data_IF_809202146206
#
_entry.id   IF_809202146206
#
_cell.length_a   1.000
_cell.length_b   1.000
_cell.length_c   1.000
_cell.angle_alpha   90.00
_cell.angle_beta   90.00
_cell.angle_gamma   90.00
#
_symmetry.space_group_name_H-M   'P 1'
#
loop_
_entity.id
_entity.type
_entity.pdbx_description
1 polymer ?
#
# COMPACT_ATOMS: atom_id res chain seq x y z
N UNK A 1 13.24 12.67 17.35
CA UNK A 1 12.75 11.52 16.59
C UNK A 1 13.67 10.48 16.89
N UNK A 2 12.50 9.31 17.15
CA UNK A 2 13.03 8.17 17.22
C UNK A 2 13.32 7.57 15.86
N UNK A 3 14.64 7.27 15.80
CA UNK A 3 14.74 6.00 13.92
C UNK A 3 13.47 5.08 13.53
N UNK A 4 12.68 5.37 13.56
CA UNK A 4 11.16 4.47 12.35
C UNK A 4 11.76 3.63 12.00
N UNK A 5 13.09 3.26 11.54
CA UNK A 5 13.36 2.62 10.64
C UNK A 5 13.98 1.00 10.99
N UNK A 6 14.00 1.18 12.47
CA UNK A 6 14.11 -0.12 13.56
C UNK A 6 12.92 -0.39 14.58
N UNK A 7 12.22 -0.32 14.34
CA UNK A 7 11.16 -0.68 15.00
C UNK A 7 10.33 -1.97 14.66
N UNK A 8 11.14 -3.15 15.61
CA UNK A 8 10.74 -4.52 15.73
C UNK A 8 11.83 -5.55 15.12
N UNK A 9 11.38 -7.03 14.83
CA UNK A 9 12.75 -7.36 14.77
C UNK A 9 13.06 -8.01 12.96
N UNK A 10 12.90 -6.54 12.28
CA UNK A 10 12.50 -6.93 10.97
C UNK A 10 12.51 -5.52 9.88
N UNK A 11 12.07 -4.56 10.69
CA UNK A 11 11.40 -3.48 10.26
C UNK A 11 10.44 -3.54 9.99
N UNK A 12 9.86 -1.53 9.82
CA UNK A 12 8.08 -1.92 9.59
C UNK A 12 7.67 -2.45 8.13
N UNK A 13 7.90 -3.09 7.49
CA UNK A 13 7.91 -3.33 6.36
C UNK A 13 7.58 -4.98 6.75
N UNK A 14 8.19 -5.61 7.76
CA UNK A 14 7.77 -6.66 8.20
C UNK A 14 6.97 -6.85 9.28
N UNK A 15 6.04 -5.91 9.79
CA UNK A 15 4.78 -5.51 10.58
C UNK A 15 3.81 -6.72 9.92
N UNK A 16 2.70 -7.31 10.86
CA UNK A 16 1.24 -7.91 10.17
C UNK A 16 0.41 -6.12 10.11
N UNK A 17 -0.65 -6.74 9.35
CA UNK A 17 -1.45 -5.43 9.54
C UNK A 17 -2.15 -4.87 10.64
N UNK A 18 -2.30 -6.27 11.98
CA UNK A 18 -2.98 -5.72 13.05
C UNK A 18 -1.28 -5.08 13.72
N UNK A 19 -0.62 -5.60 13.60
CA UNK A 19 0.57 -4.68 14.40
C UNK A 19 0.77 -2.70 13.86
N UNK A 20 0.75 -3.52 12.89
CA UNK A 20 1.09 -2.00 11.99
C UNK A 20 -0.57 -0.84 12.22
N UNK A 21 -1.53 -1.84 12.37
CA UNK A 21 -2.73 -0.85 12.66
C UNK A 21 -2.87 -0.34 14.14
N UNK A 22 -2.15 -1.07 14.75
CA UNK A 22 -2.60 -0.66 16.34
C UNK A 22 -0.94 0.67 16.33
N UNK A 23 0.13 0.60 15.78
CA UNK A 23 1.14 1.72 15.89
C UNK A 23 0.59 2.94 15.34
N UNK A 24 -0.06 2.75 13.77
CA UNK A 24 -0.77 3.63 13.37
C UNK A 24 -1.67 4.46 14.62
N UNK A 25 -2.54 4.33 15.10
CA UNK A 25 -3.36 4.38 15.87
C UNK A 25 -2.85 4.72 16.90
N UNK A 26 -1.73 4.35 17.17
CA UNK A 26 -1.07 4.97 18.66
C UNK A 26 -0.04 6.51 17.85
N UNK A 27 -0.08 6.71 16.49
CA UNK A 27 0.52 7.45 16.53
C UNK A 27 2.41 7.09 16.48
N UNK A 28 3.08 6.13 16.74
CA UNK A 28 3.93 5.38 16.89
C UNK A 28 4.54 5.87 15.51
N UNK A 29 4.00 5.37 14.10
CA UNK A 29 4.34 5.69 13.04
C UNK A 29 3.26 6.45 11.86
N UNK A 30 3.68 6.84 11.43
CA UNK A 30 2.90 7.03 9.92
C UNK A 30 3.29 6.15 8.59
N UNK A 31 2.25 6.61 7.90
CA UNK A 31 1.71 5.82 6.60
C UNK A 31 2.88 5.87 5.64
N UNK A 32 3.29 7.02 5.70
CA UNK A 32 4.20 7.48 4.91
C UNK A 32 5.68 7.02 4.82
N UNK A 33 6.31 6.81 6.70
CA UNK A 33 7.34 5.96 7.14
C UNK A 33 6.72 4.54 7.05
N UNK A 34 5.49 3.61 6.88
CA UNK A 34 5.66 2.16 6.51
C UNK A 34 5.10 2.08 5.05
N UNK A 35 4.59 2.67 4.42
CA UNK A 35 5.03 3.15 2.51
C UNK A 35 6.25 2.48 2.73
N UNK A 36 6.80 3.96 2.60
CA UNK A 36 8.70 4.20 2.37
C UNK A 36 9.17 2.65 2.95
N UNK A 37 9.19 2.45 3.73
CA UNK A 37 10.03 0.91 4.43
C UNK A 37 9.14 -0.38 3.40
N UNK A 38 7.77 -0.62 3.17
CA UNK A 38 7.35 -1.37 2.03
C UNK A 38 7.89 -1.22 0.62
N UNK A 39 8.32 -0.11 -0.13
CA UNK A 39 8.84 0.42 -0.95
C UNK A 39 10.28 -0.21 -1.31
N UNK A 40 11.17 -0.26 -0.10
CA UNK A 40 12.87 0.04 -0.13
C UNK A 40 12.44 -1.33 0.16
N UNK A 41 11.84 -2.02 0.74
CA UNK A 41 11.67 -3.64 0.50
C UNK A 41 11.32 -4.69 -0.89
N UNK A 42 10.57 -3.74 -1.45
CA UNK A 42 10.18 -4.33 -2.83
C UNK A 42 10.88 -3.74 -3.81
N UNK A 43 11.65 -2.70 -3.85
CA UNK A 43 12.95 -2.72 -4.75
C UNK A 43 14.15 -3.48 -4.38
N UNK A 44 14.51 -3.92 -3.15
CA UNK A 44 15.67 -4.29 -2.83
C UNK A 44 15.29 -6.45 -3.36
N UNK A 45 13.88 -6.78 -3.73
CA UNK A 45 13.68 -8.03 -3.48
C UNK A 45 13.17 -8.46 -5.16
N UNK A 46 12.30 -7.41 -5.77
CA UNK A 46 11.60 -7.40 -6.72
C UNK A 46 13.07 -8.59 -7.98
N UNK A 47 13.97 -7.98 -8.51
CA UNK A 47 14.78 -8.76 -9.49
C UNK A 47 14.66 -10.12 -9.22
N UNK A 48 14.55 -10.94 -7.65
CA UNK A 48 14.36 -11.93 -7.15
C UNK A 48 12.91 -13.12 -7.41
N UNK A 49 11.75 -11.59 -6.76
CA UNK A 49 10.35 -12.35 -6.57
C UNK A 49 9.78 -12.30 -7.86
N UNK A 50 9.89 -11.53 -8.58
CA UNK A 50 8.98 -10.96 -9.74
C UNK A 50 7.53 -10.69 -8.97
N UNK A 51 6.87 -10.09 -8.22
CA UNK A 51 5.57 -10.26 -7.61
C UNK A 51 4.79 -9.47 -8.02
N UNK A 52 4.97 -8.17 -8.46
CA UNK A 52 4.48 -6.66 -9.04
C UNK A 52 4.61 -7.03 -10.59
N UNK A 53 3.10 -6.82 -10.91
CA UNK A 53 2.89 -6.60 -12.31
C UNK A 53 2.78 -5.14 -12.59
N UNK A 54 2.43 -4.13 -12.04
CA UNK A 54 2.68 -2.80 -12.03
C UNK A 54 3.08 -2.06 -10.12
N UNK A 55 3.72 -1.05 -10.32
CA UNK A 55 4.03 -0.37 -8.70
C UNK A 55 3.73 1.03 -9.40
N UNK A 56 3.67 1.98 -8.84
CA UNK A 56 3.43 3.84 -8.82
C UNK A 56 4.57 4.03 -7.20
N UNK A 57 5.33 4.36 -7.14
CA UNK A 57 6.14 4.70 -6.11
C UNK A 57 5.24 6.07 -5.43
N UNK A 58 5.47 7.10 -6.16
CA UNK A 58 5.08 8.47 -5.88
C UNK A 58 3.57 8.21 -6.20
N UNK A 59 2.74 7.36 -6.90
CA UNK A 59 1.07 7.56 -6.13
C UNK A 59 1.19 6.83 -4.54
N UNK A 60 1.84 5.88 -4.53
CA UNK A 60 1.95 5.27 -3.27
C UNK A 60 2.14 6.41 -1.93
N UNK A 61 2.89 6.82 -2.30
CA UNK A 61 3.73 7.70 -1.28
C UNK A 61 2.95 8.90 -1.04
N UNK A 62 2.21 9.38 -1.98
CA UNK A 62 1.56 10.48 -2.29
C UNK A 62 -0.09 10.10 -1.48
N UNK A 63 -0.45 8.94 -1.61
CA UNK A 63 -2.06 8.77 -0.98
C UNK A 63 -1.25 8.70 0.36
N UNK A 64 -0.12 7.92 0.98
CA UNK A 64 0.27 7.77 2.19
C UNK A 64 0.49 8.77 2.77
N UNK A 65 0.59 10.14 2.41
CA UNK A 65 0.75 11.55 2.71
C UNK A 65 -0.33 12.47 2.89
N UNK A 66 -1.10 12.05 2.20
CA UNK A 66 -2.87 12.25 2.55
C UNK A 66 -3.53 11.68 3.17
N UNK A 67 -3.72 10.26 3.61
CA UNK A 67 -3.77 9.73 4.64
C UNK A 67 -3.48 10.15 6.17
N UNK A 68 -2.11 10.29 6.50
CA UNK A 68 -1.58 10.83 7.56
C UNK A 68 -2.03 12.40 7.85
N UNK A 69 -2.30 13.29 6.94
CA UNK A 69 -3.46 14.18 7.14
C UNK A 69 -4.45 14.77 7.56
N UNK A 70 -5.14 13.42 6.93
CA UNK A 70 -6.58 13.44 7.41
C UNK A 70 -7.03 12.27 9.23
N UNK A 71 -8.21 12.43 9.95
CA UNK A 71 -8.34 12.16 11.45
C UNK A 71 -8.29 10.47 10.61
N UNK A 72 -8.27 9.77 11.56
CA UNK A 72 -8.37 8.18 11.76
C UNK A 72 -9.71 7.97 11.09
N UNK A 73 -10.12 7.34 10.09
CA UNK A 73 -11.49 6.73 9.82
C UNK A 73 -11.76 5.22 10.48
N UNK A 74 -10.95 4.39 10.41
CA UNK A 74 -10.77 3.22 10.74
C UNK A 74 -9.79 2.03 10.97
N UNK A 75 -10.02 0.78 10.80
CA UNK A 75 -8.46 -0.53 11.75
C UNK A 75 -7.66 -0.38 10.13
N UNK A 76 -8.21 -0.18 9.02
CA UNK A 76 -7.39 -0.14 7.88
C UNK A 76 -6.99 1.29 7.77
N UNK A 77 -6.62 2.43 8.22
CA UNK A 77 -6.33 3.79 7.64
C UNK A 77 -4.85 4.26 8.12
N UNK A 78 -4.36 3.84 6.78
CA UNK A 78 -3.00 4.48 6.84
C UNK A 78 -2.10 2.94 6.03
N UNK A 79 -2.72 1.50 6.15
CA UNK A 79 -2.19 0.69 6.09
C UNK A 79 -2.04 0.34 4.65
N UNK A 80 -1.01 -0.16 4.10
CA UNK A 80 -0.72 -0.40 2.97
C UNK A 80 -1.00 -2.00 2.33
N UNK A 81 -1.96 -1.81 1.31
CA UNK A 81 -2.29 -2.84 0.57
C UNK A 81 -1.46 -3.21 -0.93
N UNK A 82 -1.58 -4.80 -1.54
CA UNK A 82 -1.07 -4.88 -2.59
C UNK A 82 -2.41 -5.66 -3.64
N UNK A 83 -3.05 -5.01 -4.48
CA UNK A 83 -3.95 -5.95 -5.22
C UNK A 83 -3.43 -6.46 -6.77
N UNK A 84 -4.25 -7.76 -6.77
CA UNK A 84 -3.60 -8.60 -7.53
C UNK A 84 -4.13 -8.42 -8.78
N UNK A 85 -3.41 -8.40 -9.68
CA UNK A 85 -3.62 -7.52 -11.42
C UNK A 85 -5.05 -8.47 -12.27
N UNK A 86 -5.73 -8.98 -11.41
CA UNK A 86 -7.10 -9.81 -12.33
C UNK A 86 -8.40 -8.71 -11.33
N UNK A 87 -8.15 -7.92 -10.88
CA UNK A 87 -8.75 -7.07 -9.87
C UNK A 87 -8.69 -5.69 -9.97
N UNK A 88 -9.26 -4.69 -11.42
CA UNK A 88 -9.85 -3.56 -11.52
C UNK A 88 -9.50 -2.20 -10.50
N UNK A 89 -8.15 -1.50 -10.65
CA UNK A 89 -8.11 -0.18 -10.18
C UNK A 89 -8.74 0.92 -11.03
N UNK A 90 -8.90 2.10 -10.81
CA UNK A 90 -9.06 2.92 -11.95
C UNK A 90 -7.95 3.65 -11.97
N UNK A 91 -7.02 3.92 -10.93
CA UNK A 91 -6.07 4.60 -10.97
C UNK A 91 -4.30 4.35 -11.25
N UNK A 92 -4.60 2.63 -11.68
CA UNK A 92 -3.17 1.96 -12.57
C UNK A 92 -3.79 1.07 -13.32
N UNK A 93 -2.89 0.45 -14.06
CA UNK A 93 -3.11 -0.63 -14.82
C UNK A 93 -3.56 -1.82 -14.98
N UNK A 94 -4.20 -2.64 -15.40
CA UNK A 94 -5.04 -4.28 -15.24
C UNK A 94 -4.44 -4.98 -15.97
N UNK A 95 -3.36 -5.37 -15.92
CA UNK A 95 -3.07 -6.60 -17.18
C UNK A 95 -3.32 -7.51 -17.81
N UNK A 96 -4.74 -8.16 -16.05
CA UNK A 96 -4.78 -9.69 -16.27
C UNK A 96 -3.91 -11.22 -16.57
N UNK A 97 -2.64 -10.56 -16.08
CA UNK A 97 -1.21 -11.44 -16.39
C UNK A 97 -1.57 -11.72 -18.20
N UNK A 98 -1.49 -11.05 -18.66
CA UNK A 98 -1.69 -11.55 -19.79
C UNK A 98 -1.85 -10.19 -21.06
N UNK A 99 -0.58 -10.61 -22.24
CA UNK A 99 -0.28 -9.21 -23.18
C UNK A 99 -1.24 -8.39 -23.90
N UNK A 100 -2.47 -8.99 -24.15
CA UNK A 100 -3.73 -8.68 -24.65
C UNK A 100 -4.31 -7.24 -23.89
N UNK A 101 -4.08 -6.76 -22.44
CA UNK A 101 -4.31 -6.00 -21.80
C UNK A 101 -3.41 -5.23 -21.18
N UNK A 102 -1.80 -4.89 -22.14
CA UNK A 102 -1.09 -4.71 -21.77
C UNK A 102 -1.69 -3.02 -22.11
N UNK A 103 -0.87 -2.32 -20.57
CA UNK A 103 -1.70 -0.86 -21.18
C UNK A 103 -3.04 -0.71 -20.60
N UNK A 104 -3.63 -1.79 -20.35
CA UNK A 104 -5.08 -1.37 -19.97
C UNK A 104 -5.13 -0.77 -18.62
N UNK A 105 -6.39 0.56 -18.72
CA UNK A 105 -6.45 1.20 -17.61
C UNK A 105 -8.10 1.28 -17.22
N UNK A 106 -8.90 0.48 -16.81
CA UNK A 106 -9.89 0.40 -16.35
C UNK A 106 -10.70 1.77 -15.94
N UNK A 107 -11.51 2.04 -16.41
CA UNK A 107 -12.11 3.42 -15.82
C UNK A 107 -12.77 3.34 -14.16
N UNK A 108 -12.94 2.31 -13.55
CA UNK A 108 -13.76 2.18 -12.04
C UNK A 108 -13.22 1.35 -11.77
N UNK A 109 -12.96 1.31 -10.27
CA UNK A 109 -13.03 0.21 -8.99
C UNK A 109 -13.49 -1.20 -9.36
N UNK A 110 -12.75 -2.44 -9.17
CA UNK A 110 -13.82 -3.40 -8.67
C UNK A 110 -14.35 -3.08 -7.34
N UNK A 111 -15.49 -3.90 -6.96
CA UNK A 111 -16.51 -3.48 -5.34
C UNK A 111 -15.39 -3.36 -4.27
N UNK A 112 -14.74 -4.59 -4.26
CA UNK A 112 -13.28 -4.36 -3.09
C UNK A 112 -12.56 -3.47 -2.91
N UNK A 113 -12.11 -3.32 -4.23
CA UNK A 113 -11.20 -1.49 -4.28
C UNK A 113 -11.69 -0.77 -3.80
N UNK A 114 -12.75 -0.33 -4.09
CA UNK A 114 -13.38 0.71 -3.99
C UNK A 114 -13.96 0.54 -2.31
N UNK A 115 -14.44 -0.29 -1.58
CA UNK A 115 -14.57 -0.43 0.00
C UNK A 115 -13.45 0.00 0.43
N UNK A 116 -12.41 -0.24 0.10
CA UNK A 116 -11.11 0.57 1.53
C UNK A 116 -11.04 2.01 1.35
N UNK A 117 -11.66 2.64 -0.14
CA UNK A 117 -12.02 4.04 0.15
C UNK A 117 -13.06 4.81 1.09
N UNK A 118 -14.06 3.62 1.57
CA UNK A 118 -15.20 4.21 2.34
C UNK A 118 -14.98 4.16 4.05
N UNK A 119 -15.46 4.79 4.75
CA UNK A 119 -15.73 5.25 6.03
C UNK A 119 -15.94 3.72 7.23
N UNK A 120 -16.56 2.28 5.96
CA UNK A 120 -16.38 1.31 6.60
C UNK A 120 -15.07 0.23 7.37
N UNK A 121 -13.80 0.44 6.67
CA UNK A 121 -12.92 0.24 7.05
C UNK A 121 -11.97 0.55 6.94
#
# INVERSE_FOLDING_TARGET
MADLTESGPGGLALLTATEASEKLKAGEITSEALVTACLARIAARESEIGAWAFIDPDYALQQAKAVDAEPRRSILHGVPIGIKDVIDTADMQTGHGSPIYKGDRPVHDSACVRAFAQPAW
#
